data_IF_584634663549
#
_entry.id   IF_584634663549
#
_cell.length_a   1.000
_cell.length_b   1.000
_cell.length_c   1.000
_cell.angle_alpha   90.00
_cell.angle_beta   90.00
_cell.angle_gamma   90.00
#
_symmetry.space_group_name_H-M   'P 1'
#
loop_
_entity.id
_entity.type
_entity.pdbx_description
1 polymer ?
#
# COMPACT_ATOMS: atom_id res chain seq x y z
N UNK A 1 10.39 9.04 -0.63
CA UNK A 1 9.64 7.85 -1.31
C UNK A 1 8.47 8.37 -1.53
N UNK A 2 7.90 8.27 -3.28
CA UNK A 2 6.87 8.87 -3.80
C UNK A 2 5.61 7.77 -4.38
N UNK A 3 6.58 6.80 -4.46
CA UNK A 3 5.37 5.95 -5.10
C UNK A 3 5.98 4.05 -4.57
N UNK A 4 5.19 3.00 -4.01
CA UNK A 4 5.42 1.95 -3.89
C UNK A 4 5.02 1.05 -4.87
N UNK A 5 5.75 0.29 -5.52
CA UNK A 5 4.89 -1.01 -6.50
C UNK A 5 5.56 -2.01 -6.06
N UNK A 6 4.71 -2.79 -6.37
CA UNK A 6 5.07 -4.76 -6.12
C UNK A 6 5.03 -5.27 -7.33
N UNK A 7 6.30 -6.12 -7.67
CA UNK A 7 7.12 -6.58 -9.11
C UNK A 7 7.18 -8.21 -8.85
N UNK A 8 6.91 -9.00 -9.66
CA UNK A 8 6.53 -10.32 -9.15
C UNK A 8 7.86 -11.38 -9.21
N UNK A 9 9.11 -10.64 -9.31
CA UNK A 9 10.02 -10.90 -9.54
C UNK A 9 11.39 -10.60 -8.67
N UNK A 10 11.47 -9.11 -8.80
CA UNK A 10 12.12 -8.85 -7.35
C UNK A 10 11.49 -8.07 -5.67
N UNK A 11 10.12 -8.51 -5.74
CA UNK A 11 9.27 -7.66 -4.74
C UNK A 11 8.92 -6.33 -4.63
N UNK A 12 9.15 -5.68 -3.63
CA UNK A 12 8.66 -4.19 -3.69
C UNK A 12 9.64 -3.42 -4.43
N UNK A 13 9.10 -2.28 -4.67
CA UNK A 13 9.48 -1.37 -5.74
C UNK A 13 9.92 0.02 -4.97
N UNK A 14 10.47 0.70 -4.52
CA UNK A 14 10.40 2.11 -3.85
C UNK A 14 10.56 2.80 -4.58
N UNK A 15 10.06 4.11 -4.73
CA UNK A 15 10.61 5.07 -5.98
C UNK A 15 10.64 6.19 -5.34
N UNK A 16 11.69 6.53 -5.57
CA UNK A 16 12.06 7.78 -4.82
C UNK A 16 13.11 8.94 -6.02
N UNK A 17 12.67 10.06 -5.22
CA UNK A 17 13.20 11.09 -6.08
C UNK A 17 14.63 11.59 -5.05
N UNK A 18 15.56 11.80 -5.40
CA UNK A 18 16.67 12.65 -4.69
C UNK A 18 16.52 13.92 -4.85
N UNK A 19 16.83 14.93 -3.89
CA UNK A 19 16.57 16.35 -3.84
C UNK A 19 18.07 17.00 -3.35
N UNK A 20 18.58 16.14 -2.56
CA UNK A 20 19.79 16.19 -2.28
C UNK A 20 21.14 15.67 -2.46
N UNK A 21 22.43 15.90 -2.88
CA UNK A 21 23.00 14.85 -2.78
C UNK A 21 23.06 13.71 -3.52
N UNK A 22 24.12 12.23 -3.13
CA UNK A 22 24.37 11.03 -3.71
C UNK A 22 23.39 10.07 -2.99
N UNK A 23 22.79 8.95 -3.14
CA UNK A 23 22.67 8.00 -2.89
C UNK A 23 23.04 6.95 -3.33
N UNK A 24 24.01 6.05 -2.59
CA UNK A 24 25.10 4.73 -3.62
C UNK A 24 24.20 3.23 -3.18
N UNK A 25 24.34 2.58 -3.54
CA UNK A 25 24.45 1.32 -3.09
C UNK A 25 24.92 0.57 -2.16
N UNK A 26 23.87 0.08 -0.63
CA UNK A 26 24.48 -0.51 0.09
C UNK A 26 24.51 1.21 1.39
N UNK A 27 24.56 1.83 0.87
CA UNK A 27 24.25 2.95 2.01
C UNK A 27 23.28 2.85 3.10
N UNK A 28 23.37 3.32 4.18
CA UNK A 28 22.69 3.47 5.42
C UNK A 28 21.70 4.70 5.30
N UNK A 29 20.25 4.88 5.37
CA UNK A 29 19.78 6.24 5.43
C UNK A 29 18.95 5.82 6.25
N UNK A 30 18.05 7.16 6.97
CA UNK A 30 17.30 7.02 8.07
C UNK A 30 16.19 7.43 7.29
N UNK A 31 14.77 6.64 7.35
CA UNK A 31 13.72 7.05 7.55
C UNK A 31 13.03 8.22 8.41
N UNK A 32 13.45 9.53 8.29
CA UNK A 32 12.95 10.09 9.22
C UNK A 32 11.51 10.79 9.70
N UNK A 33 10.85 10.56 9.07
CA UNK A 33 9.21 10.02 8.98
C UNK A 33 8.82 8.95 9.96
N UNK A 34 9.57 8.25 10.05
CA UNK A 34 9.26 6.65 11.50
C UNK A 34 10.52 6.46 11.95
N UNK A 35 11.41 8.06 12.01
CA UNK A 35 12.63 7.17 12.60
C UNK A 35 13.54 6.27 12.88
N UNK A 36 13.57 5.40 11.54
CA UNK A 36 13.67 3.89 11.84
C UNK A 36 14.96 4.20 10.47
N UNK A 37 15.85 2.91 10.92
CA UNK A 37 17.24 3.39 10.04
C UNK A 37 16.73 1.81 8.58
N UNK A 38 17.09 2.31 7.71
CA UNK A 38 16.95 1.19 6.63
C UNK A 38 18.34 1.31 5.77
N UNK A 39 18.30 0.28 4.64
CA UNK A 39 19.38 0.53 4.21
C UNK A 39 19.28 0.30 2.67
N UNK A 40 19.50 0.74 1.27
CA UNK A 40 19.40 0.48 0.37
C UNK A 40 19.89 -0.75 0.22
N UNK A 41 19.33 -1.67 -0.62
CA UNK A 41 19.84 -2.68 -1.13
C UNK A 41 20.37 -2.94 -2.93
N UNK A 42 19.83 -2.55 -3.83
CA UNK A 42 20.06 -2.23 -4.97
C UNK A 42 18.98 -1.20 -5.52
N UNK A 43 19.54 -0.59 -6.57
CA UNK A 43 18.82 0.57 -6.95
C UNK A 43 18.37 -0.05 -8.79
N UNK A 44 17.13 0.74 -8.98
CA UNK A 44 17.20 0.34 -10.81
C UNK A 44 16.92 1.67 -11.12
N UNK A 45 16.99 1.88 -12.62
CA UNK A 45 16.44 2.91 -13.29
C UNK A 45 15.23 2.22 -13.63
N UNK A 46 13.83 2.16 -13.89
CA UNK A 46 12.74 1.95 -15.11
C UNK A 46 12.87 2.56 -15.80
N UNK A 47 13.07 1.70 -17.06
CA UNK A 47 12.26 2.17 -18.72
C UNK A 47 11.00 1.22 -18.85
N UNK A 48 9.92 1.74 -18.96
CA UNK A 48 8.98 1.21 -18.79
C UNK A 48 8.73 -0.15 -17.93
N UNK A 49 8.69 -1.56 -18.34
CA UNK A 49 8.89 -2.38 -17.41
C UNK A 49 10.51 -3.10 -17.62
N UNK A 50 11.45 -2.42 -18.28
CA UNK A 50 12.79 -2.88 -18.07
C UNK A 50 13.25 -1.90 -16.74
N UNK A 51 14.21 -2.86 -16.76
CA UNK A 51 15.34 -2.56 -15.50
C UNK A 51 16.35 -2.27 -15.61
N UNK A 52 17.21 -1.27 -15.32
CA UNK A 52 18.44 -1.02 -15.31
C UNK A 52 19.25 -0.85 -14.29
N UNK A 53 20.18 -1.84 -13.45
CA UNK A 53 20.80 -1.70 -12.31
C UNK A 53 21.52 -0.56 -12.44
N UNK A 54 21.64 0.34 -11.34
CA UNK A 54 22.64 2.24 -11.00
C UNK A 54 23.19 1.41 -9.85
N UNK A 55 24.46 1.85 -9.41
CA UNK A 55 24.90 2.13 -8.48
C UNK A 55 24.99 3.12 -7.31
N UNK A 56 24.56 4.49 -8.45
CA UNK A 56 24.15 5.76 -7.31
C UNK A 56 23.49 6.59 -8.37
N UNK A 57 22.76 7.03 -7.41
CA UNK A 57 21.31 8.15 -7.85
C UNK A 57 22.02 9.52 -7.04
N UNK A 58 22.02 10.45 -8.12
CA UNK A 58 22.16 12.20 -7.47
C UNK A 58 20.74 12.83 -7.53
N UNK A 59 21.00 14.13 -6.84
CA UNK A 59 20.03 15.14 -6.92
C UNK A 59 19.42 15.46 -8.30
N UNK A 60 18.08 15.42 -8.46
CA UNK A 60 17.35 15.37 -9.29
C UNK A 60 16.77 14.23 -10.11
N UNK A 61 17.52 13.01 -9.48
CA UNK A 61 17.08 11.47 -10.20
C UNK A 61 15.68 11.24 -9.72
N UNK A 62 15.60 10.12 -10.56
CA UNK A 62 14.34 8.89 -9.93
C UNK A 62 15.14 7.81 -10.12
N UNK A 63 14.74 7.09 -9.06
CA UNK A 63 15.34 5.75 -9.39
C UNK A 63 14.65 4.48 -8.15
N UNK A 64 14.37 3.51 -8.56
CA UNK A 64 13.48 2.68 -7.71
C UNK A 64 14.60 1.70 -6.77
N UNK A 65 14.26 1.71 -5.41
CA UNK A 65 14.97 1.28 -4.41
C UNK A 65 14.64 -0.43 -4.26
N UNK A 66 15.08 -1.61 -4.25
CA UNK A 66 14.64 -2.95 -3.73
C UNK A 66 15.41 -2.95 -2.32
N UNK A 67 14.53 -3.51 -1.60
CA UNK A 67 14.79 -3.88 -0.08
C UNK A 67 14.93 -3.18 0.78
N UNK A 68 14.11 -2.12 0.46
CA UNK A 68 13.72 -1.14 1.77
C UNK A 68 12.45 -2.08 2.04
N UNK A 69 12.07 -2.14 3.65
CA UNK A 69 11.59 -2.96 4.50
C UNK A 69 10.15 -2.13 4.59
N UNK A 70 10.82 -1.01 5.74
CA UNK A 70 9.30 0.04 6.53
C UNK A 70 9.13 1.51 5.45
N UNK A 71 9.38 1.35 4.77
CA UNK A 71 8.97 2.30 3.49
C UNK A 71 7.19 2.34 3.19
N UNK A 72 6.74 3.84 3.49
CA UNK A 72 5.33 3.93 3.39
C UNK A 72 5.50 4.79 2.18
N UNK A 73 4.26 5.35 1.44
CA UNK A 73 4.31 6.83 0.21
C UNK A 73 4.46 7.78 0.85
N UNK A 74 5.06 8.92 0.80
CA UNK A 74 5.17 9.93 1.75
C UNK A 74 6.55 10.02 2.51
N UNK A 75 7.22 8.71 2.62
CA UNK A 75 8.40 8.79 3.27
C UNK A 75 10.01 9.53 2.99
N UNK A 76 10.33 10.33 4.03
CA UNK A 76 11.86 10.68 3.61
C UNK A 76 12.77 10.01 4.19
N UNK A 77 13.47 9.93 3.38
CA UNK A 77 14.90 9.37 3.38
C UNK A 77 16.03 10.57 3.70
N UNK A 78 16.99 10.33 4.57
CA UNK A 78 17.86 11.24 4.56
C UNK A 78 19.21 10.80 5.69
N UNK A 79 20.41 11.36 4.90
CA UNK A 79 21.44 10.77 6.17
C UNK A 79 21.50 11.19 7.58
N UNK A 80 21.71 10.00 8.30
CA UNK A 80 21.67 9.63 9.48
C UNK A 80 22.17 11.30 10.84
N UNK A 81 23.32 11.45 10.26
CA UNK A 81 23.26 12.88 10.50
C UNK A 81 23.34 14.16 10.75
N UNK A 82 22.14 14.03 9.08
CA UNK A 82 21.74 15.43 9.40
C UNK A 82 20.24 14.85 8.44
N UNK A 83 19.38 14.80 9.49
CA UNK A 83 18.59 14.41 9.37
C UNK A 83 16.94 15.41 9.03
N UNK A 84 16.45 15.61 7.99
CA UNK A 84 15.10 16.58 7.81
C UNK A 84 14.12 15.54 7.14
N UNK A 85 12.91 16.38 7.48
CA UNK A 85 11.89 15.91 6.68
C UNK A 85 11.22 16.69 5.60
N UNK A 86 10.74 16.16 4.62
CA UNK A 86 10.77 17.13 3.50
C UNK A 86 8.68 17.18 3.97
N UNK A 87 8.27 17.86 3.08
CA UNK A 87 6.91 18.01 3.30
C UNK A 87 5.76 16.77 2.88
N UNK A 88 4.89 16.16 3.98
CA UNK A 88 4.22 15.24 3.93
C UNK A 88 3.21 15.53 2.29
N UNK A 89 2.96 14.39 2.02
CA UNK A 89 1.67 14.52 1.14
C UNK A 89 0.30 13.79 1.87
N UNK A 90 -0.32 14.61 1.77
CA UNK A 90 -1.82 14.18 2.47
C UNK A 90 -2.09 13.46 1.67
N UNK A 91 -3.07 12.64 1.66
CA UNK A 91 -3.97 11.92 1.05
C UNK A 91 -5.48 11.61 1.60
N UNK A 92 -6.35 12.00 0.45
CA UNK A 92 -7.90 11.57 1.40
C UNK A 92 -8.46 10.88 1.94
N UNK A 93 -9.37 10.85 2.64
CA UNK A 93 -9.93 9.88 3.37
C UNK A 93 -11.10 8.87 2.53
N UNK A 94 -10.91 7.89 2.35
CA UNK A 94 -12.08 6.60 1.62
C UNK A 94 -12.95 7.14 2.08
N UNK A 95 -13.75 7.08 1.01
CA UNK A 95 -15.51 7.74 1.04
C UNK A 95 -16.09 6.16 0.70
N UNK A 96 -16.24 5.46 0.43
CA UNK A 96 -16.76 4.37 0.35
C UNK A 96 -16.27 2.94 0.83
N UNK A 97 -16.87 1.96 1.44
CA UNK A 97 -16.11 0.73 1.69
C UNK A 97 -17.41 -0.14 1.30
N UNK A 98 -16.41 -1.62 1.06
CA UNK A 98 -17.45 -3.07 0.69
C UNK A 98 -16.37 -4.32 1.43
N UNK A 99 -17.63 -5.00 1.94
CA UNK A 99 -16.99 -6.37 2.19
C UNK A 99 -16.68 -7.08 1.26
N UNK A 100 -15.20 -7.76 1.78
CA UNK A 100 -14.44 -8.84 1.01
C UNK A 100 -14.72 -10.18 1.63
N UNK A 101 -15.34 -11.30 1.17
CA UNK A 101 -15.20 -12.83 1.45
C UNK A 101 -14.17 -13.63 0.32
N UNK A 102 -13.34 -14.05 0.90
CA UNK A 102 -12.97 -15.51 0.35
C UNK A 102 -13.20 -16.56 -0.27
N UNK A 103 -13.68 -17.13 -0.91
CA UNK A 103 -14.20 -18.57 -1.02
C UNK A 103 -14.14 -19.43 -0.43
N UNK A 104 -12.13 -19.61 -0.48
CA UNK A 104 -11.85 -20.62 0.33
C UNK A 104 -10.96 -20.29 1.14
N UNK A 105 -10.27 -21.22 2.05
CA UNK A 105 -9.60 -20.96 3.42
C UNK A 105 -7.92 -20.51 2.84
N UNK A 106 -8.20 -21.31 1.59
CA UNK A 106 -6.06 -21.04 1.03
C UNK A 106 -6.61 -19.53 0.18
N UNK A 107 -7.83 -19.09 -0.09
CA UNK A 107 -8.03 -18.06 -0.52
C UNK A 107 -7.86 -16.56 0.65
N UNK A 108 -8.01 -16.94 1.47
CA UNK A 108 -7.96 -16.19 2.89
C UNK A 108 -6.72 -15.44 3.12
N UNK A 109 -5.88 -16.77 3.28
CA UNK A 109 -4.14 -16.55 3.44
C UNK A 109 -3.48 -15.67 2.30
N UNK A 110 -4.31 -16.02 0.78
CA UNK A 110 -3.48 -15.01 -0.24
C UNK A 110 -4.55 -13.53 -0.05
N UNK A 111 -5.80 -13.44 -0.19
CA UNK A 111 -6.30 -12.20 0.23
C UNK A 111 -5.41 -11.13 1.16
N UNK A 112 -5.04 -12.17 2.52
CA UNK A 112 -4.62 -10.86 3.61
C UNK A 112 -3.43 -10.35 2.77
N UNK A 113 -2.58 -11.38 2.42
CA UNK A 113 -1.52 -11.02 1.40
C UNK A 113 -1.59 -10.05 0.84
N UNK A 114 -2.27 -10.17 -0.39
CA UNK A 114 -2.69 -9.11 -1.57
C UNK A 114 -3.11 -8.16 -0.63
N UNK A 115 -3.76 -7.72 0.01
CA UNK A 115 -4.50 -6.47 0.58
C UNK A 115 -3.47 -5.87 1.26
N UNK A 116 -2.64 -6.26 2.01
CA UNK A 116 -1.55 -5.72 2.53
C UNK A 116 -0.52 -5.29 1.59
N UNK A 117 -0.24 -5.78 0.26
CA UNK A 117 0.86 -5.53 -0.49
C UNK A 117 -0.04 -4.09 -1.54
N UNK A 118 -1.44 -4.38 -2.16
CA UNK A 118 -2.16 -2.85 -2.22
C UNK A 118 -1.95 -1.86 -1.26
N UNK A 119 -2.72 -2.20 -0.18
CA UNK A 119 -2.31 -0.72 0.58
C UNK A 119 -0.73 -0.91 1.17
N UNK A 120 -0.15 -1.37 0.87
CA UNK A 120 1.18 -0.49 0.58
C UNK A 120 1.50 0.42 -0.63
N UNK A 121 0.96 0.26 -1.37
CA UNK A 121 1.33 0.60 -3.03
C UNK A 121 0.22 2.26 -2.88
N UNK A 122 -0.73 1.80 -2.52
CA UNK A 122 -2.00 2.97 -2.60
C UNK A 122 -2.77 3.46 -1.09
N UNK A 123 -1.98 4.54 -0.52
CA UNK A 123 -2.44 4.84 0.54
C UNK A 123 -3.83 5.47 1.00
N UNK A 124 -4.43 5.74 -0.28
CA UNK A 124 -5.83 5.97 0.16
C UNK A 124 -6.70 4.85 -0.07
N UNK A 125 -6.34 3.64 0.40
CA UNK A 125 -7.07 2.35 0.07
C UNK A 125 -6.71 2.05 1.67
N UNK A 126 -7.44 1.60 2.47
CA UNK A 126 -7.45 1.19 3.64
C UNK A 126 -8.32 -0.25 3.75
N UNK A 127 -7.57 -1.39 4.94
CA UNK A 127 -8.15 -2.60 4.68
C UNK A 127 -8.55 -2.51 6.44
N UNK A 128 -9.56 -3.04 7.01
CA UNK A 128 -10.05 -3.38 8.03
C UNK A 128 -10.27 -4.20 8.27
N UNK A 129 -10.20 -5.31 9.23
CA UNK A 129 -10.99 -6.62 9.69
C UNK A 129 -12.38 -6.01 10.66
N UNK A 130 -13.66 -5.99 10.57
CA UNK A 130 -14.51 -6.35 11.42
C UNK A 130 -14.46 -7.17 12.63
N UNK A 131 -14.57 -6.84 13.87
CA UNK A 131 -13.99 -7.83 15.08
C UNK A 131 -15.89 -8.37 15.28
N UNK A 132 -17.14 -7.80 14.93
CA UNK A 132 -18.45 -8.36 14.98
C UNK A 132 -18.62 -9.00 14.76
N UNK A 133 -18.54 -8.99 12.81
CA UNK A 133 -18.64 -9.89 11.98
C UNK A 133 -17.93 -10.54 11.57
N UNK A 134 -17.03 -10.57 11.71
CA UNK A 134 -15.31 -11.38 11.45
C UNK A 134 -15.48 -11.00 9.78
N UNK A 135 -15.97 -10.31 9.16
CA UNK A 135 -15.49 -9.50 7.39
C UNK A 135 -14.35 -8.74 7.41
N UNK A 136 -13.51 -9.11 6.18
CA UNK A 136 -12.84 -8.33 6.00
C UNK A 136 -13.27 -6.86 4.88
N UNK A 137 -13.13 -5.51 5.34
CA UNK A 137 -14.07 -4.28 4.80
C UNK A 137 -12.42 -4.19 4.47
N UNK A 138 -12.53 -3.45 3.17
CA UNK A 138 -12.23 -2.83 2.41
C UNK A 138 -12.52 -1.34 2.21
N UNK A 139 -12.17 -0.20 2.04
CA UNK A 139 -12.23 1.22 2.16
C UNK A 139 -11.46 1.88 0.29
N UNK A 140 -11.95 2.25 0.23
CA UNK A 140 -11.66 3.39 -1.15
C UNK A 140 -12.63 4.37 -1.43
N UNK A 141 -11.82 5.50 -2.74
CA UNK A 141 -11.72 6.51 -3.34
C UNK A 141 -13.39 6.37 -3.79
N UNK A 142 -13.89 5.50 -4.44
CA UNK A 142 -14.91 5.27 -5.26
C UNK A 142 -15.29 4.00 -5.83
N UNK A 143 -16.07 3.20 -6.10
CA UNK A 143 -16.91 1.75 -6.89
C UNK A 143 -15.96 1.80 -8.15
N UNK A 144 -14.84 2.40 -8.97
CA UNK A 144 -14.63 1.86 -10.05
C UNK A 144 -12.98 1.69 -8.95
N UNK A 145 -12.60 2.25 -7.78
CA UNK A 145 -10.96 2.61 -7.36
C UNK A 145 -11.45 0.57 -6.66
N UNK A 146 -12.21 0.49 -6.10
CA UNK A 146 -12.36 -0.86 -5.15
C UNK A 146 -12.58 -1.88 -6.47
N UNK A 147 -13.20 -1.52 -7.63
CA UNK A 147 -13.59 -2.64 -8.54
C UNK A 147 -12.11 -2.73 -9.22
N UNK A 148 -11.50 -1.61 -9.46
CA UNK A 148 -10.07 -2.18 -10.19
C UNK A 148 -8.68 -2.31 -9.15
N UNK A 149 -8.85 -2.27 -7.84
CA UNK A 149 -7.90 -3.33 -6.58
C UNK A 149 -8.55 -5.21 -6.42
N UNK A 150 -10.20 -4.94 -6.58
CA UNK A 150 -10.36 -5.98 -6.25
C UNK A 150 -10.15 -6.76 -7.80
N UNK A 151 -10.05 -6.33 -9.29
CA UNK A 151 -9.73 -7.17 -10.26
C UNK A 151 -8.24 -7.13 -10.33
N UNK A 152 -7.36 -6.63 -9.47
CA UNK A 152 -6.07 -6.87 -9.51
C UNK A 152 -5.55 -7.88 -8.55
N UNK A 153 -6.55 -7.79 -7.59
CA UNK A 153 -6.21 -8.89 -6.46
C UNK A 153 -6.41 -10.44 -7.19
N UNK A 154 -7.06 -10.66 -8.02
CA UNK A 154 -7.51 -11.48 -9.06
C UNK A 154 -6.62 -12.01 -9.72
N UNK A 155 -6.25 -11.14 -10.75
CA UNK A 155 -5.19 -11.34 -11.76
C UNK A 155 -3.74 -11.30 -11.42
N UNK A 156 -2.99 -10.47 -10.13
CA UNK A 156 -2.21 -10.39 -10.25
C UNK A 156 -1.68 -11.25 -9.05
N UNK A 157 -2.68 -11.74 -7.88
CA UNK A 157 -2.71 -12.52 -6.84
C UNK A 157 -3.79 -13.88 -7.07
N UNK A 158 -3.86 -14.28 -8.05
CA UNK A 158 -5.07 -15.44 -8.10
C UNK A 158 -5.51 -15.52 -6.24
N UNK A 159 -6.66 -14.51 -6.25
CA UNK A 159 -7.07 -14.44 -5.19
C UNK A 159 -9.12 -14.74 -5.84
N UNK A 160 -9.56 -15.79 -5.52
CA UNK A 160 -10.89 -15.78 -5.51
C UNK A 160 -11.87 -15.25 -4.59
N UNK A 161 -12.25 -13.77 -4.34
CA UNK A 161 -13.19 -13.65 -3.32
C UNK A 161 -15.00 -12.76 -3.86
N UNK A 162 -16.03 -13.41 -2.98
CA UNK A 162 -16.93 -12.32 -3.14
C UNK A 162 -16.83 -11.29 -2.32
N UNK A 163 -17.29 -9.72 -3.29
CA UNK A 163 -18.19 -8.73 -2.49
C UNK A 163 -19.65 -8.24 -2.57
N UNK A 164 -19.31 -7.50 -1.04
CA UNK A 164 -20.99 -7.49 -0.88
C UNK A 164 -20.74 -6.19 0.08
N UNK A 165 -21.93 -5.60 0.33
CA UNK A 165 -22.21 -4.51 1.44
C UNK A 165 -21.74 -4.59 2.84
N UNK A 166 -21.32 -3.99 3.49
CA UNK A 166 -20.66 -4.37 4.96
C UNK A 166 -21.92 -4.94 5.81
N UNK A 167 -21.77 -5.77 6.71
CA UNK A 167 -23.04 -5.93 7.42
C UNK A 167 -23.02 -5.20 8.88
N UNK A 168 -24.11 -4.29 8.65
CA UNK A 168 -24.29 -3.41 9.77
C UNK A 168 -24.81 -3.64 10.48
N UNK A 169 -24.57 -3.64 12.20
CA UNK A 169 -25.19 -4.39 12.84
C UNK A 169 -26.41 -2.72 13.52
N UNK A 170 -26.53 -1.95 12.82
CA UNK A 170 -27.65 -0.90 13.27
C UNK A 170 -28.42 -1.21 13.19
N UNK A 171 -28.51 -1.88 11.28
CA UNK A 171 -29.68 -2.46 11.05
C UNK A 171 -30.47 -3.91 11.44
N UNK A 172 -29.64 -4.91 12.09
CA UNK A 172 -30.39 -5.48 12.77
C UNK A 172 -30.76 -5.74 13.93
N UNK A 173 -30.56 -4.19 14.81
CA UNK A 173 -30.92 -4.16 16.31
C UNK A 173 -32.05 -2.86 15.83
N UNK A 174 -32.74 -2.18 14.78
CA UNK A 174 -33.88 -1.77 14.24
C UNK A 174 -34.58 -2.39 14.23
N UNK A 175 -35.96 -2.59 16.03
CA UNK A 175 -36.88 -3.41 15.96
C UNK A 175 -37.83 -2.75 15.24
N UNK A 176 -38.69 -3.55 14.65
CA UNK A 176 -39.12 -2.95 13.66
C UNK A 176 -41.11 -2.16 14.79
N UNK A 177 -40.79 -0.78 14.47
CA UNK A 177 -41.91 -0.14 14.98
C UNK A 177 -42.93 -1.00 14.41
N UNK A 178 -44.06 -1.53 15.37
CA UNK A 178 -45.48 -2.20 15.03
C UNK A 178 -46.17 -0.76 14.50
N UNK A 179 -46.28 -0.94 13.20
CA UNK A 179 -48.00 0.49 12.96
C UNK A 179 -48.91 0.00 13.65
N UNK A 180 -49.04 0.96 14.88
CA UNK A 180 -50.27 1.13 15.53
C UNK A 180 -51.10 1.72 14.15
N UNK A 181 -52.16 1.09 13.97
CA UNK A 181 -53.31 1.56 13.28
C UNK A 181 -53.99 2.56 14.40
#
# INVERSE_FOLDING_TARGET
AFKIATDPFVGTLTFIRVYSGVLSVGDGVMNTTKSKKERVGRMVQMHSNNREEIKEVRAGDIAACIGLKDITTGDTLSDSNKPIVLERMDFPEPVISVAVEPKSKQDQEKMSLALGKLAQEDPSFRVASDEESGQTIISGMGELHLDVLVDRMKREFSVEANIGKPLSLIHISEPTRPLYI
#
